data_IF_828033228505
#
_entry.id   IF_828033228505
#
_cell.length_a   1.000
_cell.length_b   1.000
_cell.length_c   1.000
_cell.angle_alpha   90.00
_cell.angle_beta   90.00
_cell.angle_gamma   90.00
#
_symmetry.space_group_name_H-M   'P 1'
#
loop_
_entity.id
_entity.type
_entity.pdbx_description
1 polymer ?
#
# COMPACT_ATOMS: atom_id res chain seq x y z
N UNK A 1 -17.50 -18.98 -0.39
CA UNK A 1 -18.23 -20.02 -0.60
C UNK A 1 -18.09 -20.55 -1.52
N UNK A 2 -17.84 -20.35 -2.68
CA UNK A 2 -17.85 -21.17 -4.13
C UNK A 2 -16.45 -22.26 -3.95
N UNK A 3 -15.34 -21.80 -3.15
CA UNK A 3 -13.99 -22.46 -3.12
C UNK A 3 -13.90 -23.36 -1.64
N UNK A 4 -14.62 -23.05 -0.91
CA UNK A 4 -14.89 -23.53 0.13
C UNK A 4 -15.80 -25.00 -0.27
N UNK A 5 -16.87 -25.39 -1.15
CA UNK A 5 -17.72 -26.36 -1.34
C UNK A 5 -17.00 -26.96 -2.48
N UNK A 6 -15.78 -26.54 -3.04
CA UNK A 6 -15.04 -27.26 -3.98
C UNK A 6 -13.97 -27.94 -3.17
N UNK A 7 -13.63 -27.23 -2.04
CA UNK A 7 -12.79 -27.79 -1.60
C UNK A 7 -12.87 -28.95 -0.94
N UNK A 8 -14.66 -29.02 -0.35
CA UNK A 8 -15.08 -30.16 0.44
C UNK A 8 -15.55 -31.36 -0.63
N UNK A 9 -15.97 -31.19 -1.75
CA UNK A 9 -16.35 -32.03 -2.89
C UNK A 9 -15.15 -32.91 -3.12
N UNK A 10 -13.93 -31.99 -3.06
CA UNK A 10 -12.52 -32.79 -3.66
C UNK A 10 -12.12 -33.78 -2.41
N UNK A 11 -12.86 -33.22 -1.51
CA UNK A 11 -12.35 -34.24 0.07
C UNK A 11 -13.45 -35.46 0.21
N UNK A 12 -15.00 -35.48 -0.40
CA UNK A 12 -15.75 -36.18 -0.11
C UNK A 12 -16.50 -36.65 -1.77
N UNK A 13 -16.67 -38.03 -1.69
CA UNK A 13 -17.00 -38.06 -3.50
C UNK A 13 -18.61 -37.95 -3.09
N UNK A 14 -19.63 -38.40 -1.89
CA UNK A 14 -20.83 -38.04 -1.80
C UNK A 14 -21.15 -36.53 -2.24
N UNK A 15 -20.57 -35.98 -2.08
CA UNK A 15 -21.04 -34.22 -1.42
C UNK A 15 -21.08 -33.60 -2.92
N UNK A 16 -22.51 -33.09 -3.22
CA UNK A 16 -22.40 -32.59 -4.48
C UNK A 16 -22.90 -30.99 -4.69
N UNK A 17 -21.16 -30.27 -5.18
CA UNK A 17 -21.90 -28.84 -4.93
C UNK A 17 -22.93 -28.11 -5.30
N UNK A 18 -23.78 -27.47 -4.50
CA UNK A 18 -24.62 -26.84 -5.00
C UNK A 18 -24.98 -25.55 -5.94
N UNK A 19 -23.83 -24.81 -5.95
CA UNK A 19 -22.83 -24.17 -6.59
C UNK A 19 -22.02 -24.81 -7.84
N UNK A 20 -23.58 -24.79 -9.30
CA UNK A 20 -23.02 -24.83 -10.61
C UNK A 20 -21.95 -24.11 -11.23
N UNK A 21 -21.43 -24.39 -12.25
CA UNK A 21 -20.78 -23.28 -12.59
C UNK A 21 -21.74 -22.63 -13.80
N UNK A 22 -21.55 -21.26 -13.63
CA UNK A 22 -22.48 -20.21 -14.76
C UNK A 22 -23.64 -19.68 -13.41
N UNK A 23 -24.00 -20.04 -12.49
CA UNK A 23 -24.63 -19.34 -11.58
C UNK A 23 -24.26 -18.35 -11.23
N UNK A 24 -24.56 -16.86 -11.60
CA UNK A 24 -23.83 -15.26 -11.87
C UNK A 24 -22.35 -15.32 -11.38
N UNK A 25 -21.61 -14.78 -12.52
CA UNK A 25 -20.80 -14.02 -12.11
C UNK A 25 -20.92 -13.17 -11.62
N UNK A 26 -20.55 -12.98 -10.32
CA UNK A 26 -20.26 -11.43 -9.80
C UNK A 26 -19.32 -10.32 -10.59
N UNK A 27 -20.22 -9.48 -11.10
CA UNK A 27 -19.34 -8.70 -12.32
C UNK A 27 -17.95 -8.40 -11.16
N UNK A 28 -16.66 -8.22 -12.05
CA UNK A 28 -15.57 -7.41 -11.42
C UNK A 28 -15.40 -6.28 -11.42
N UNK A 29 -16.22 -5.17 -10.12
CA UNK A 29 -16.14 -3.98 -10.31
C UNK A 29 -14.65 -3.60 -10.31
N UNK A 30 -14.04 -3.63 -12.04
CA UNK A 30 -12.87 -2.88 -11.80
C UNK A 30 -13.43 -1.36 -11.40
N UNK A 31 -12.18 -0.89 -10.98
CA UNK A 31 -12.14 0.59 -10.95
C UNK A 31 -11.05 1.34 -11.41
N UNK A 32 -11.66 2.15 -12.65
CA UNK A 32 -10.74 2.14 -13.91
C UNK A 32 -10.52 3.99 -13.48
N UNK A 33 -11.01 4.33 -12.31
CA UNK A 33 -10.72 6.03 -11.92
C UNK A 33 -9.16 6.28 -11.48
N UNK A 34 -8.80 7.02 -12.10
CA UNK A 34 -7.25 7.64 -11.63
C UNK A 34 -8.02 9.45 -11.50
N UNK A 35 -7.34 9.77 -9.89
CA UNK A 35 -7.30 10.88 -9.72
C UNK A 35 -6.36 12.03 -10.86
N UNK A 36 -7.02 13.64 -11.59
CA UNK A 36 -6.28 14.10 -12.25
C UNK A 36 -5.27 15.16 -11.47
N UNK A 37 -4.65 15.91 -12.01
CA UNK A 37 -3.28 16.32 -11.14
C UNK A 37 -3.96 17.63 -10.48
N UNK A 38 -5.21 18.00 -11.19
CA UNK A 38 -5.92 19.26 -10.42
C UNK A 38 -6.29 18.55 -9.16
N UNK A 39 -7.17 17.30 -9.37
CA UNK A 39 -7.71 16.38 -7.83
C UNK A 39 -6.91 15.98 -7.21
N UNK A 40 -5.65 16.12 -7.84
CA UNK A 40 -4.20 15.70 -6.50
C UNK A 40 -4.41 17.01 -5.46
N UNK A 41 -3.83 18.45 -6.71
CA UNK A 41 -3.69 19.19 -6.07
C UNK A 41 -4.80 19.47 -4.86
N UNK A 42 -6.01 19.78 -5.04
CA UNK A 42 -7.24 19.79 -4.36
C UNK A 42 -6.97 19.21 -2.84
N UNK A 43 -6.90 17.77 -2.95
CA UNK A 43 -6.24 16.75 -1.78
C UNK A 43 -5.34 17.29 -1.18
N UNK A 44 -4.17 17.71 -1.88
CA UNK A 44 -3.02 17.84 -1.20
C UNK A 44 -3.62 19.70 -0.05
N UNK A 45 -3.93 20.32 -0.98
CA UNK A 45 -4.26 21.87 -0.39
C UNK A 45 -5.86 21.48 0.77
N UNK A 46 -6.54 20.41 0.44
CA UNK A 46 -7.56 20.06 1.60
C UNK A 46 -6.65 19.15 3.29
N UNK A 47 -5.59 18.66 2.61
CA UNK A 47 -4.61 18.13 3.84
C UNK A 47 -4.16 19.48 5.01
N UNK A 48 -4.45 20.39 4.43
CA UNK A 48 -3.79 21.66 5.15
C UNK A 48 -4.71 21.97 6.22
N UNK A 49 -6.13 21.99 5.44
CA UNK A 49 -7.58 22.77 6.54
C UNK A 49 -8.50 21.48 6.86
N UNK A 50 -8.16 20.27 6.51
CA UNK A 50 -8.71 19.43 7.24
C UNK A 50 -8.78 19.37 8.89
N UNK A 51 -10.18 19.52 9.03
CA UNK A 51 -10.52 19.59 10.68
C UNK A 51 -11.02 18.27 11.20
N UNK A 52 -11.34 18.02 13.05
CA UNK A 52 -11.91 16.44 12.64
C UNK A 52 -11.02 15.44 12.24
N UNK A 53 -9.68 15.47 11.82
CA UNK A 53 -9.08 14.01 11.97
C UNK A 53 -7.76 14.31 12.75
N UNK A 54 -7.21 13.04 12.94
CA UNK A 54 -6.19 13.12 14.11
C UNK A 54 -4.74 13.88 13.20
N UNK A 55 -4.39 14.27 14.20
CA UNK A 55 -2.88 15.53 13.59
C UNK A 55 -1.77 14.60 12.68
N UNK A 56 -1.64 13.27 12.92
CA UNK A 56 -1.01 12.25 11.94
C UNK A 56 -1.49 12.16 10.97
N UNK A 57 -2.89 12.42 10.57
CA UNK A 57 -3.89 11.86 8.71
C UNK A 57 -3.28 12.63 8.00
N UNK A 58 -2.87 14.53 8.15
CA UNK A 58 -2.43 14.95 6.79
C UNK A 58 -1.23 14.57 6.62
N UNK A 59 0.00 14.22 7.56
CA UNK A 59 1.49 13.96 7.00
C UNK A 59 1.53 12.38 6.53
N UNK A 60 0.51 11.44 7.09
CA UNK A 60 0.20 10.02 6.48
C UNK A 60 -0.34 10.39 5.51
N UNK A 61 -1.48 11.19 4.53
CA UNK A 61 -1.61 11.11 3.12
C UNK A 61 -0.39 11.94 2.38
N UNK A 62 -0.01 12.74 2.79
CA UNK A 62 1.16 13.20 2.31
C UNK A 62 1.99 12.07 1.80
N UNK A 63 2.66 11.81 3.00
CA UNK A 63 4.07 10.90 2.85
C UNK A 63 3.55 9.58 2.03
N UNK A 64 1.94 9.15 1.82
CA UNK A 64 1.86 7.82 0.67
C UNK A 64 2.01 8.33 -0.49
N UNK A 65 1.38 9.63 -0.45
CA UNK A 65 1.29 10.23 -2.23
C UNK A 65 2.85 10.33 -2.52
N UNK A 66 3.74 11.00 -1.59
CA UNK A 66 5.16 10.96 -2.06
C UNK A 66 5.77 9.45 -2.12
N UNK A 67 5.38 8.67 -1.28
CA UNK A 67 6.09 7.21 -1.48
C UNK A 67 5.73 6.27 -2.56
N UNK A 68 4.07 6.60 -2.59
CA UNK A 68 4.05 5.58 -3.02
C UNK A 68 3.56 3.91 -3.15
N UNK A 69 3.86 4.12 -1.48
CA UNK A 69 3.84 2.64 -0.93
C UNK A 69 2.45 2.25 -0.65
N UNK A 70 1.93 0.67 -0.29
CA UNK A 70 0.35 0.63 -0.09
C UNK A 70 0.21 1.27 1.33
N UNK A 71 -1.19 1.60 1.60
CA UNK A 71 -1.12 1.72 3.04
C UNK A 71 -1.28 1.49 4.52
N UNK A 72 -1.13 0.57 4.21
CA UNK A 72 -1.18 -0.13 5.47
C UNK A 72 0.28 -0.27 5.67
N UNK A 73 1.29 -0.45 4.90
CA UNK A 73 2.59 -0.21 5.00
C UNK A 73 3.14 1.01 5.49
N UNK A 74 2.85 2.44 4.83
CA UNK A 74 3.64 3.45 5.40
C UNK A 74 2.36 4.12 6.58
N UNK A 75 1.41 2.86 7.04
CA UNK A 75 0.94 3.29 8.26
C UNK A 75 1.36 2.51 9.57
N UNK A 76 1.92 1.76 9.36
CA UNK A 76 2.78 1.03 10.16
C UNK A 76 4.34 0.69 9.81
N UNK A 77 4.51 2.15 9.48
CA UNK A 77 6.16 2.70 9.69
C UNK A 77 6.57 3.10 10.61
N UNK A 78 7.93 1.74 11.03
CA UNK A 78 8.40 1.82 12.52
C UNK A 78 9.90 2.77 12.36
N UNK A 79 10.24 3.53 13.89
CA UNK A 79 10.98 4.39 13.63
C UNK A 79 12.53 3.11 13.36
N UNK A 80 12.50 2.02 13.79
CA UNK A 80 13.73 1.71 13.61
C UNK A 80 13.88 0.63 11.81
N UNK A 81 12.87 1.16 11.02
CA UNK A 81 12.85 0.81 9.84
C UNK A 81 13.82 1.76 8.71
N UNK A 82 14.00 3.06 9.38
CA UNK A 82 14.33 4.11 9.13
C UNK A 82 16.10 4.37 9.59
N UNK A 83 17.00 4.62 8.04
CA UNK A 83 18.15 4.60 8.45
C UNK A 83 18.94 5.46 6.99
N UNK A 84 18.72 6.58 7.26
CA UNK A 84 19.68 7.74 7.40
C UNK A 84 18.33 8.54 6.12
N UNK A 85 18.38 8.26 4.34
CA UNK A 85 17.55 8.47 4.07
C UNK A 85 16.31 7.52 3.79
N UNK A 86 17.21 6.77 3.76
CA UNK A 86 16.30 4.81 3.02
C UNK A 86 15.33 4.40 4.43
N UNK A 87 13.92 4.13 3.61
CA UNK A 87 13.53 3.32 4.50
C UNK A 87 12.56 1.84 4.53
N UNK A 88 13.57 0.83 5.15
CA UNK A 88 13.17 -0.54 4.85
C UNK A 88 12.07 -1.16 5.11
N UNK A 89 11.11 -1.79 4.19
CA UNK A 89 9.62 -1.96 4.76
C UNK A 89 10.45 -4.26 4.96
N UNK A 90 10.13 -4.40 5.91
CA UNK A 90 10.17 -6.10 6.41
C UNK A 90 9.53 -6.68 5.12
N UNK A 91 10.40 -7.97 4.97
CA UNK A 91 9.33 -8.99 3.95
C UNK A 91 9.10 -9.70 4.85
N UNK A 92 8.17 -9.79 6.02
CA UNK A 92 7.12 -9.78 6.84
C UNK A 92 6.23 -9.53 7.07
N UNK A 93 6.19 -8.16 6.29
CA UNK A 93 4.84 -7.44 5.80
C UNK A 93 4.61 -7.13 4.36
N UNK A 94 5.62 -7.27 3.83
CA UNK A 94 5.62 -7.17 2.47
C UNK A 94 5.36 -8.58 1.67
N UNK A 95 4.02 -7.90 0.93
CA UNK A 95 3.29 -9.37 -0.39
C UNK A 95 3.91 -9.95 -0.48
N UNK A 96 5.68 -9.84 -1.21
CA UNK A 96 6.49 -10.33 -1.79
C UNK A 96 7.40 -11.23 -0.81
N UNK A 97 7.39 -10.93 0.11
CA UNK A 97 8.22 -11.60 1.44
C UNK A 97 10.00 -11.07 0.89
N UNK A 98 9.81 -10.07 0.48
CA UNK A 98 11.65 -9.41 1.01
C UNK A 98 11.20 -8.17 1.13
N UNK A 99 12.59 -7.69 1.23
CA UNK A 99 12.38 -6.24 2.05
C UNK A 99 12.32 -5.33 0.67
N UNK A 100 11.61 -4.59 1.10
CA UNK A 100 12.20 -3.30 -0.11
C UNK A 100 12.43 -2.16 0.67
N UNK A 101 13.37 -1.91 0.13
CA UNK A 101 14.06 -0.46 0.41
C UNK A 101 13.55 1.14 -0.42
N UNK A 102 12.85 2.00 0.60
CA UNK A 102 12.40 3.20 -0.20
C UNK A 102 13.33 4.21 0.10
N UNK A 103 13.71 5.25 -0.97
CA UNK A 103 14.50 6.07 -0.76
C UNK A 103 13.65 7.37 -0.66
N UNK A 104 13.70 7.69 0.85
CA UNK A 104 12.79 9.24 1.08
C UNK A 104 13.54 10.14 0.83
N UNK A 105 12.58 11.30 0.29
CA UNK A 105 12.90 12.45 -0.63
C UNK A 105 12.98 13.28 0.67
N UNK A 106 13.51 14.87 0.63
CA UNK A 106 13.49 15.50 2.01
C UNK A 106 12.48 16.12 2.08
N UNK A 107 11.01 16.39 1.22
CA UNK A 107 9.59 16.52 1.74
C UNK A 107 9.15 15.29 2.38
N UNK A 108 9.37 14.05 1.78
CA UNK A 108 8.98 12.71 2.68
C UNK A 108 9.70 12.55 4.20
N UNK A 109 11.41 13.17 4.29
CA UNK A 109 11.75 12.76 5.48
C UNK A 109 10.81 13.81 6.55
N UNK A 110 10.79 15.37 5.77
CA UNK A 110 9.75 16.16 6.58
C UNK A 110 8.35 15.67 7.51
N UNK A 111 7.89 14.75 6.42
CA UNK A 111 6.44 14.56 6.88
C UNK A 111 6.66 13.49 8.08
N UNK A 112 7.44 12.44 8.36
CA UNK A 112 8.05 11.51 9.57
C UNK A 112 8.14 12.63 10.53
N UNK A 113 8.74 13.40 10.53
CA UNK A 113 8.89 14.01 12.15
C UNK A 113 9.51 14.04 13.13
N UNK A 114 9.40 14.68 14.27
CA UNK A 114 10.35 14.26 15.68
C UNK A 114 9.29 13.04 16.04
N UNK A 115 10.41 12.41 17.01
CA UNK A 115 10.09 11.75 18.06
C UNK A 115 8.88 12.16 18.74
N UNK A 116 7.28 11.37 18.64
CA UNK A 116 6.49 11.91 19.53
C UNK A 116 6.64 11.93 20.57
N UNK A 117 6.60 12.68 21.82
CA UNK A 117 6.15 13.31 23.24
C UNK A 117 5.72 11.65 24.03
N UNK A 118 5.05 10.80 23.80
CA UNK A 118 4.61 9.80 24.07
C UNK A 118 5.47 8.65 24.12
N UNK A 119 6.03 8.54 22.97
CA UNK A 119 6.90 7.41 22.74
C UNK A 119 7.94 6.99 23.94
N UNK A 120 7.44 5.61 24.52
CA UNK A 120 8.95 5.41 25.49
C UNK A 120 9.48 4.51 24.66
N UNK A 121 10.94 4.91 24.99
CA UNK A 121 12.02 3.98 24.88
C UNK A 121 12.84 4.38 23.06
N UNK A 122 13.47 4.43 22.34
CA UNK A 122 14.23 4.66 20.63
C UNK A 122 13.24 3.94 20.08
N UNK A 123 11.60 2.99 20.29
CA UNK A 123 11.07 2.43 19.17
C UNK A 123 9.57 3.09 19.33
N UNK A 124 9.16 3.58 18.39
CA UNK A 124 7.80 3.94 17.94
C UNK A 124 7.05 3.88 16.67
N UNK A 125 6.16 3.95 16.17
CA UNK A 125 5.34 4.10 15.13
C UNK A 125 5.60 5.82 14.65
N UNK A 126 5.72 5.91 13.66
CA UNK A 126 5.72 7.42 12.77
C UNK A 126 4.65 7.41 12.88
N UNK A 127 3.65 7.19 12.29
CA UNK A 127 1.85 7.79 11.90
C UNK A 127 1.20 6.98 13.20
N UNK A 128 1.10 7.72 14.18
CA UNK A 128 0.25 7.43 15.43
C UNK A 128 -0.86 8.39 16.35
N UNK A 129 -1.65 7.75 16.57
CA UNK A 129 -2.61 8.54 17.57
C UNK A 129 -2.49 8.62 18.99
N UNK A 130 -1.66 7.16 19.24
CA UNK A 130 -1.92 6.77 20.98
C UNK A 130 0.19 6.94 21.22
N UNK A 131 0.36 8.13 20.84
CA UNK A 131 1.90 8.51 21.61
C UNK A 131 3.22 7.54 21.04
N UNK A 132 2.91 6.85 19.77
CA UNK A 132 3.98 6.30 19.40
C UNK A 132 3.88 4.69 19.43
N UNK A 133 2.61 4.11 20.41
CA UNK A 133 2.50 2.66 20.58
C UNK A 133 1.77 1.89 19.33
N UNK A 134 0.74 2.54 18.78
CA UNK A 134 0.72 1.78 17.78
C UNK A 134 0.38 2.81 16.49
N UNK A 135 0.45 1.96 14.84
CA UNK A 135 0.26 2.08 14.02
C UNK A 135 -1.15 3.46 13.88
N UNK A 136 -1.07 4.05 12.56
CA UNK A 136 -2.60 4.66 12.60
C UNK A 136 -3.55 3.54 12.12
N UNK A 137 -4.98 3.35 12.21
CA UNK A 137 -5.64 2.69 11.57
C UNK A 137 -7.00 3.04 11.21
N UNK A 138 -7.06 4.40 11.53
CA UNK A 138 -8.58 4.94 11.95
C UNK A 138 -9.16 5.56 10.07
N UNK A 139 -8.47 4.91 8.94
CA UNK A 139 -8.67 5.17 7.50
C UNK A 139 -10.03 5.86 7.15
N UNK A 140 -11.26 4.93 7.67
CA UNK A 140 -12.30 4.98 6.93
C UNK A 140 -12.86 6.22 6.86
N UNK A 141 -12.82 6.59 8.78
CA UNK A 141 -13.61 8.02 9.28
C UNK A 141 -12.29 9.12 8.84
N UNK A 142 -11.28 9.16 8.56
CA UNK A 142 -10.60 10.09 8.11
C UNK A 142 -10.56 10.58 6.97
N UNK A 143 -10.72 9.52 6.21
CA UNK A 143 -11.09 9.38 4.39
C UNK A 143 -12.25 10.21 4.32
N UNK A 144 -13.65 9.86 5.28
CA UNK A 144 -14.70 10.71 5.09
C UNK A 144 -14.20 12.23 5.09
N UNK A 145 -13.94 12.34 6.74
CA UNK A 145 -13.51 14.34 7.44
C UNK A 145 -13.00 14.77 5.63
N UNK A 146 -11.95 14.37 5.02
CA UNK A 146 -11.33 14.88 3.65
C UNK A 146 -11.85 14.70 2.82
N UNK A 147 -13.22 13.78 2.55
CA UNK A 147 -14.05 13.70 1.51
C UNK A 147 -14.67 14.92 1.37
N UNK A 148 -15.11 15.17 2.52
CA UNK A 148 -15.70 16.91 2.89
C UNK A 148 -14.95 17.96 2.48
N UNK A 149 -14.35 17.96 3.41
CA UNK A 149 -13.10 18.78 3.22
C UNK A 149 -12.96 19.56 1.54
N UNK A 150 -12.85 18.43 0.72
CA UNK A 150 -12.38 18.49 -0.70
C UNK A 150 -13.75 18.96 -1.26
N UNK A 151 -15.24 18.65 -1.08
CA UNK A 151 -16.45 19.10 -1.40
C UNK A 151 -16.82 19.96 -1.10
N UNK A 152 -15.65 20.75 -0.46
CA UNK A 152 -16.34 22.14 0.49
C UNK A 152 -15.48 23.48 -0.60
N UNK A 153 -14.09 22.71 -1.44
CA UNK A 153 -13.55 23.69 -1.86
C UNK A 153 -14.38 24.21 -2.92
N UNK A 154 -14.15 25.80 -3.32
CA UNK A 154 -14.80 26.55 -3.96
C UNK A 154 -14.50 26.46 -5.85
N UNK A 155 -13.47 25.92 -5.88
CA UNK A 155 -12.90 26.21 -6.59
C UNK A 155 -13.34 24.78 -8.03
N UNK A 156 -14.28 24.10 -8.07
CA UNK A 156 -15.02 23.92 -9.24
C UNK A 156 -15.39 22.27 -9.00
N UNK A 157 -16.50 22.16 -10.01
CA UNK A 157 -16.93 20.46 -10.00
C UNK A 157 -17.21 19.49 -8.86
N UNK A 158 -17.77 19.84 -8.32
CA UNK A 158 -18.92 18.77 -7.26
C UNK A 158 -17.64 17.15 -7.48
N UNK A 159 -16.31 17.57 -6.64
CA UNK A 159 -15.52 16.42 -6.84
C UNK A 159 -16.40 15.12 -6.28
N UNK A 160 -16.41 13.72 -7.10
CA UNK A 160 -17.44 13.16 -7.08
C UNK A 160 -16.54 12.25 -6.20
N UNK A 161 -16.25 12.68 -5.12
CA UNK A 161 -15.21 11.69 -3.84
C UNK A 161 -16.00 10.32 -3.70
N UNK A 162 -16.81 9.45 -4.12
CA UNK A 162 -16.85 8.12 -3.60
C UNK A 162 -15.76 7.36 -4.14
N UNK A 163 -15.23 7.04 -3.34
CA UNK A 163 -14.73 5.74 -2.51
C UNK A 163 -13.68 4.94 -3.25
N UNK A 164 -12.24 5.53 -3.17
CA UNK A 164 -11.58 4.88 -3.16
C UNK A 164 -10.24 5.47 -3.32
N UNK A 165 -9.23 5.78 -2.50
CA UNK A 165 -7.81 5.98 -2.51
C UNK A 165 -7.39 4.48 -2.79
N UNK A 166 -7.82 4.01 -4.23
CA UNK A 166 -7.46 2.98 -4.85
C UNK A 166 -6.55 3.14 -5.70
N UNK A 167 -5.04 3.60 -5.63
CA UNK A 167 -4.05 3.75 -7.05
C UNK A 167 -4.22 2.61 -8.16
N UNK A 168 -4.48 3.39 -8.93
CA UNK A 168 -4.87 2.51 -10.44
C UNK A 168 -3.97 3.99 -11.50
N UNK A 169 -3.11 3.16 -12.44
CA UNK A 169 -2.59 3.49 -12.92
C UNK A 169 -3.27 4.27 -14.14
N UNK A 170 -2.98 5.59 -14.33
CA UNK A 170 -2.89 6.31 -15.79
C UNK A 170 -2.99 5.55 -17.17
N UNK A 171 -4.14 5.60 -17.96
CA UNK A 171 -3.65 5.29 -19.31
C UNK A 171 -3.58 6.51 -20.08
N UNK A 172 -2.16 6.73 -20.79
CA UNK A 172 -1.79 7.36 -22.09
C UNK A 172 -1.81 8.73 -21.75
N UNK A 173 -0.41 9.03 -21.40
CA UNK A 173 0.37 10.20 -22.03
C UNK A 173 1.72 9.94 -22.64
N UNK A 174 1.95 9.98 -24.04
CA UNK A 174 3.27 10.19 -24.25
C UNK A 174 4.21 8.93 -24.87
N UNK A 175 4.57 8.06 -25.59
CA UNK A 175 5.73 7.32 -26.06
C UNK A 175 6.80 7.83 -25.71
N UNK A 176 7.95 7.53 -24.61
CA UNK A 176 9.32 7.69 -24.81
C UNK A 176 9.90 6.67 -25.78
N UNK A 177 10.79 7.00 -26.61
CA UNK A 177 10.79 6.37 -27.59
C UNK A 177 11.53 4.94 -27.63
N UNK A 178 11.28 3.64 -28.20
CA UNK A 178 11.44 2.03 -28.02
C UNK A 178 13.13 2.29 -27.68
N UNK A 179 13.30 1.65 -26.85
CA UNK A 179 14.54 0.89 -25.78
C UNK A 179 14.11 -0.82 -26.19
N UNK A 180 14.73 -1.64 -27.12
CA UNK A 180 14.23 -2.60 -27.10
C UNK A 180 14.51 -3.83 -25.98
N UNK A 181 13.41 -3.91 -25.79
CA UNK A 181 13.56 -5.11 -24.68
C UNK A 181 13.73 -6.55 -24.84
N UNK A 182 14.48 -7.20 -24.90
CA UNK A 182 14.90 -8.56 -24.75
C UNK A 182 13.68 -9.30 -23.92
N UNK A 183 13.55 -10.44 -24.78
CA UNK A 183 12.19 -11.46 -24.47
C UNK A 183 13.42 -12.27 -23.21
N UNK A 184 12.85 -11.45 -21.76
CA UNK A 184 12.94 -12.49 -20.50
C UNK A 184 12.08 -13.42 -20.66
N UNK A 185 12.59 -14.59 -20.30
CA UNK A 185 11.72 -15.91 -20.48
C UNK A 185 10.76 -16.11 -19.21
N UNK A 186 9.87 -16.92 -19.53
CA UNK A 186 8.49 -17.14 -18.26
C UNK A 186 10.04 -17.90 -17.07
N UNK A 187 9.18 -17.55 -16.20
CA UNK A 187 9.90 -18.35 -14.34
C UNK A 187 9.94 -19.48 -15.19
N UNK A 188 10.71 -20.55 -15.18
CA UNK A 188 11.07 -21.86 -15.17
C UNK A 188 11.09 -22.31 -13.63
N UNK A 189 10.31 -23.30 -13.21
CA UNK A 189 10.06 -23.99 -11.53
C UNK A 189 11.92 -24.74 -12.42
N UNK A 190 12.68 -24.56 -11.23
CA UNK A 190 13.82 -25.73 -11.17
C UNK A 190 14.17 -25.69 -9.74
N UNK A 191 14.10 -27.11 -8.74
CA UNK A 191 14.59 -28.14 -8.85
C UNK A 191 15.63 -27.97 -8.78
N UNK A 192 16.23 -28.79 -7.27
CA UNK A 192 17.59 -28.66 -6.60
C UNK A 192 18.67 -28.32 -7.45
N UNK A 193 19.82 -27.46 -6.26
CA UNK A 193 21.28 -27.90 -6.73
C UNK A 193 21.77 -28.04 -4.91
N UNK A 194 21.81 -29.18 -4.22
CA UNK A 194 22.59 -29.60 -2.88
C UNK A 194 24.12 -28.78 -3.09
N UNK A 195 24.49 -27.99 -2.40
CA UNK A 195 25.92 -27.70 -2.04
C UNK A 195 26.88 -29.20 -1.71
N UNK A 196 27.92 -29.13 -2.58
CA UNK A 196 28.42 -30.36 -2.18
C UNK A 196 29.71 -29.57 -1.15
N UNK A 197 30.09 -30.01 0.06
CA UNK A 197 30.65 -29.27 0.66
C UNK A 197 31.86 -30.27 0.86
N UNK A 198 32.60 -30.13 -0.32
CA UNK A 198 33.95 -31.02 0.06
C UNK A 198 34.67 -30.53 1.61
N UNK A 199 35.05 -31.27 2.47
CA UNK A 199 36.02 -31.12 3.71
C UNK A 199 37.16 -31.45 2.78
N UNK A 200 38.30 -30.81 3.17
CA UNK A 200 39.96 -30.87 3.28
C UNK A 200 40.24 -32.23 3.51
N UNK A 201 41.03 -33.03 3.00
CA UNK A 201 41.66 -34.51 4.01
C UNK A 201 43.12 -33.55 3.89
N UNK A 202 44.01 -33.14 5.18
CA UNK A 202 45.11 -32.97 5.58
C UNK A 202 46.24 -34.74 5.07
N UNK A 203 47.59 -34.07 4.59
CA UNK A 203 48.53 -34.90 4.95
C UNK A 203 48.98 -35.02 6.72
#
# INVERSE_FOLDING_TARGET
MRKAFNWFQARNEDFTNPIVKGILAVGNNARDRVLSDEELRDVWAALDVVEDVPACYPRFVKSLLLTTTRRNEAALMHSSELDGDDWTIPADRYKTGIDQIIPLSAAARDLVGAKPEGAKGNSWFVFTTTGGAKGFTGFSKAKRELDKAIGTNPRGERARTNAALGFARPAAHRPLADVPRRRAGRPCRAVFGTRDRRRPRGL
#
